data_IF_892075275545
#
_entry.id   IF_892075275545
#
_cell.length_a   1.000
_cell.length_b   1.000
_cell.length_c   1.000
_cell.angle_alpha   90.00
_cell.angle_beta   90.00
_cell.angle_gamma   90.00
#
_symmetry.space_group_name_H-M   'P 1'
#
loop_
_entity.id
_entity.type
_entity.pdbx_description
1 polymer ?
#
# COMPACT_ATOMS: atom_id res chain seq x y z
N UNK A 1 -19.84 2.00 -17.77
CA UNK A 1 -18.09 1.34 -16.99
C UNK A 1 -18.61 -0.18 -18.04
N UNK A 2 -18.10 -0.26 -19.26
CA UNK A 2 -17.90 -1.60 -19.66
C UNK A 2 -16.75 -2.53 -19.41
N UNK A 3 -16.87 -4.36 -19.41
CA UNK A 3 -16.11 -5.11 -19.29
C UNK A 3 -14.34 -4.60 -20.12
N UNK A 4 -13.20 -5.08 -19.30
CA UNK A 4 -12.08 -5.08 -20.41
C UNK A 4 -11.18 -5.90 -19.57
N UNK A 5 -9.92 -5.85 -20.51
CA UNK A 5 -8.78 -7.00 -20.31
C UNK A 5 -7.32 -5.75 -19.60
N UNK A 6 -6.95 -6.20 -18.90
CA UNK A 6 -5.57 -5.17 -18.46
C UNK A 6 -4.79 -6.81 -17.98
N UNK A 7 -3.46 -6.95 -18.78
CA UNK A 7 -2.68 -7.67 -18.40
C UNK A 7 -2.93 -8.96 -18.21
N UNK A 8 -3.68 -9.31 -19.17
CA UNK A 8 -4.43 -10.94 -19.38
C UNK A 8 -5.24 -11.10 -18.43
N UNK A 9 -5.78 -10.15 -17.64
CA UNK A 9 -6.96 -10.06 -16.52
C UNK A 9 -8.11 -9.33 -16.99
N UNK A 10 -9.54 -10.17 -16.60
CA UNK A 10 -10.75 -9.88 -17.20
C UNK A 10 -11.14 -8.91 -16.38
N UNK A 11 -12.06 -7.41 -15.86
CA UNK A 11 -12.32 -7.19 -15.27
C UNK A 11 -13.49 -6.54 -15.77
N UNK A 12 -14.52 -6.45 -14.75
CA UNK A 12 -16.46 -5.89 -14.99
C UNK A 12 -16.56 -4.28 -14.83
N UNK A 13 -15.25 -3.73 -14.38
CA UNK A 13 -15.44 -2.30 -14.61
C UNK A 13 -14.01 -1.58 -13.37
N UNK A 14 -14.01 -0.36 -13.95
CA UNK A 14 -13.01 0.14 -13.00
C UNK A 14 -13.17 -0.03 -11.52
N UNK A 15 -14.03 -0.34 -11.09
CA UNK A 15 -14.09 -0.54 -9.96
C UNK A 15 -13.22 -1.61 -9.23
N UNK A 16 -13.71 -2.90 -9.37
CA UNK A 16 -12.83 -4.18 -9.82
C UNK A 16 -11.86 -4.14 -9.77
N UNK A 17 -10.95 -3.32 -10.74
CA UNK A 17 -9.81 -3.24 -11.25
C UNK A 17 -9.23 -2.47 -10.05
N UNK A 18 -9.61 -1.40 -9.54
CA UNK A 18 -8.76 -0.98 -8.66
C UNK A 18 -8.75 -1.44 -7.34
N UNK A 19 -10.14 -2.09 -6.48
CA UNK A 19 -10.09 -2.84 -5.56
C UNK A 19 -8.88 -4.25 -5.64
N UNK A 20 -8.31 -4.62 -7.11
CA UNK A 20 -7.68 -5.46 -7.65
C UNK A 20 -5.95 -4.48 -7.44
N UNK A 21 -5.71 -3.96 -7.45
CA UNK A 21 -4.61 -3.04 -7.37
C UNK A 21 -4.06 -3.39 -6.15
N UNK A 22 -5.04 -2.76 -5.24
CA UNK A 22 -4.79 -2.34 -3.41
C UNK A 22 -5.12 -4.04 -3.02
N UNK A 23 -5.64 -4.69 -3.51
CA UNK A 23 -6.16 -6.14 -3.01
C UNK A 23 -4.72 -6.69 -1.60
N UNK A 24 -4.78 -7.36 -0.70
CA UNK A 24 -4.38 -8.02 0.00
C UNK A 24 -3.82 -7.01 1.55
N UNK A 25 -3.56 -7.38 2.66
CA UNK A 25 -3.66 -6.91 3.65
C UNK A 25 -2.13 -6.12 3.28
N UNK A 26 -1.49 -6.22 2.93
CA UNK A 26 0.18 -5.45 2.97
C UNK A 26 0.22 -3.88 2.51
N UNK A 27 -0.82 -4.13 0.65
CA UNK A 27 -0.23 -2.88 -0.13
C UNK A 27 -0.67 -1.73 0.36
N UNK A 28 -2.07 -1.76 0.81
CA UNK A 28 -2.56 -0.28 1.45
C UNK A 28 -2.15 0.24 3.01
N UNK A 29 -1.57 -0.63 3.73
CA UNK A 29 -0.44 -0.19 4.73
C UNK A 29 0.71 -0.15 4.05
N UNK A 30 1.64 -0.19 3.19
CA UNK A 30 2.81 0.18 2.88
C UNK A 30 2.66 1.95 2.22
N UNK A 31 1.13 1.65 1.40
CA UNK A 31 1.22 3.34 1.29
C UNK A 31 0.65 3.80 2.06
N UNK A 32 0.33 3.41 3.01
CA UNK A 32 -0.58 4.73 4.04
C UNK A 32 0.69 4.51 4.61
N UNK A 33 1.38 4.38 5.11
CA UNK A 33 3.34 4.39 5.61
C UNK A 33 4.24 5.50 5.01
N UNK A 34 3.90 5.44 3.60
CA UNK A 34 4.69 6.41 3.00
C UNK A 34 4.44 7.43 2.82
N UNK A 35 2.51 8.08 2.94
CA UNK A 35 2.46 9.24 2.59
C UNK A 35 3.60 10.35 3.17
N UNK A 36 3.99 10.09 3.95
CA UNK A 36 4.87 11.12 4.59
C UNK A 36 6.29 11.31 4.79
N UNK A 37 6.83 10.63 3.34
CA UNK A 37 7.79 10.26 3.30
C UNK A 37 8.59 9.16 3.03
N UNK A 38 9.70 9.30 2.09
CA UNK A 38 10.80 8.28 1.72
C UNK A 38 11.05 7.54 3.09
N UNK A 39 10.86 6.23 3.14
CA UNK A 39 11.42 4.87 3.76
C UNK A 39 12.43 3.85 3.45
N UNK A 40 12.82 3.32 4.26
CA UNK A 40 14.05 2.85 3.46
C UNK A 40 13.40 0.77 4.17
N UNK A 41 13.42 0.19 3.22
CA UNK A 41 13.39 -1.54 3.77
C UNK A 41 12.85 -2.22 4.70
N UNK A 42 14.13 -1.73 5.64
CA UNK A 42 14.19 -1.77 7.06
C UNK A 42 13.16 -1.13 7.62
N UNK A 43 12.83 0.59 7.69
CA UNK A 43 12.14 0.97 8.46
C UNK A 43 11.16 0.79 8.11
N UNK A 44 9.71 -0.27 6.71
CA UNK A 44 8.99 -0.35 6.41
C UNK A 44 8.84 -1.51 6.93
N UNK A 45 9.64 -2.75 6.78
CA UNK A 45 9.66 -3.55 7.69
C UNK A 45 9.23 -4.26 9.42
N UNK A 46 10.21 -2.97 9.85
CA UNK A 46 9.82 -2.41 11.00
C UNK A 46 8.51 -1.49 11.80
N UNK A 47 8.06 -0.87 10.74
CA UNK A 47 6.30 -0.41 10.62
C UNK A 47 5.36 -1.81 11.04
N UNK A 48 5.81 -2.32 9.93
CA UNK A 48 4.44 -3.45 9.47
C UNK A 48 4.37 -4.57 10.65
N UNK A 49 6.00 -4.92 11.37
CA UNK A 49 5.59 -5.86 12.39
C UNK A 49 5.37 -7.07 11.67
N UNK A 50 4.33 -7.60 11.86
CA UNK A 50 4.34 -9.37 11.36
C UNK A 50 4.56 -9.68 9.73
N UNK A 51 4.65 -8.54 9.02
CA UNK A 51 5.42 -9.04 7.29
C UNK A 51 6.27 -10.07 7.75
N UNK A 52 6.14 -10.50 6.75
CA UNK A 52 7.57 -11.62 6.64
C UNK A 52 8.25 -10.84 5.65
N UNK A 53 9.42 -11.26 5.14
CA UNK A 53 10.35 -10.55 4.32
C UNK A 53 10.21 -10.57 2.53
N UNK A 54 9.52 -12.27 2.92
CA UNK A 54 9.22 -12.58 1.51
C UNK A 54 8.13 -11.87 1.02
N UNK A 55 6.76 -11.56 2.05
CA UNK A 55 5.99 -10.68 1.74
C UNK A 55 5.90 -9.24 1.26
N UNK A 56 6.92 -8.73 2.20
CA UNK A 56 7.47 -7.55 1.80
C UNK A 56 8.07 -7.09 0.68
N UNK A 57 8.68 -8.16 0.38
CA UNK A 57 9.37 -7.61 -0.91
C UNK A 57 8.61 -7.72 -1.96
N UNK A 58 7.51 -8.92 -2.04
CA UNK A 58 6.43 -9.16 -2.83
C UNK A 58 5.34 -7.86 -3.34
N UNK A 59 5.13 -7.52 -1.89
CA UNK A 59 4.27 -5.95 -1.97
C UNK A 59 5.13 -5.06 -2.65
N UNK A 60 6.30 -4.94 -1.81
CA UNK A 60 6.92 -3.94 -2.72
C UNK A 60 7.19 -4.08 -4.16
N UNK A 61 7.67 -4.76 -4.60
CA UNK A 61 7.49 -5.26 -6.35
C UNK A 61 6.06 -4.97 -6.85
N UNK A 62 4.99 -5.44 -6.64
CA UNK A 62 3.67 -5.33 -7.10
C UNK A 62 3.44 -4.05 -7.41
N UNK A 63 3.65 -3.61 -6.27
CA UNK A 63 3.60 -1.79 -6.09
C UNK A 63 4.12 -0.66 -6.85
N UNK A 64 5.58 -1.01 -6.82
CA UNK A 64 6.08 -0.51 -8.05
C UNK A 64 5.83 -0.71 -9.47
N UNK A 65 5.75 -2.13 -10.03
CA UNK A 65 4.81 -2.41 -11.33
C UNK A 65 3.29 -1.85 -11.65
N UNK A 66 3.05 -1.51 -10.37
CA UNK A 66 1.38 -0.48 -10.16
C UNK A 66 1.88 0.98 -10.58
N UNK A 67 2.82 1.37 -10.16
CA UNK A 67 3.52 2.57 -10.59
C UNK A 67 2.81 3.60 -9.26
N UNK A 68 2.62 2.78 -8.37
CA UNK A 68 2.42 3.25 -6.93
C UNK A 68 3.33 4.05 -5.86
N UNK A 69 4.59 3.08 -6.15
CA UNK A 69 5.89 3.68 -5.48
C UNK A 69 7.04 3.49 -6.69
N UNK A 70 8.15 4.03 -6.29
CA UNK A 70 9.32 4.26 -6.62
C UNK A 70 10.27 3.93 -5.82
N UNK A 71 11.62 3.22 -6.74
CA UNK A 71 12.58 2.43 -5.50
C UNK A 71 13.90 3.07 -6.22
N UNK A 72 14.66 3.57 -5.13
CA UNK A 72 15.85 3.94 -5.58
C UNK A 72 16.99 3.32 -4.58
N UNK A 73 17.96 3.08 -5.61
CA UNK A 73 19.27 2.20 -5.26
C UNK A 73 20.67 2.77 -5.00
N UNK A 74 20.84 2.87 -3.96
CA UNK A 74 22.26 3.84 -3.91
C UNK A 74 23.54 3.11 -3.59
N UNK A 75 24.29 2.87 -4.70
CA UNK A 75 25.43 2.13 -5.07
C UNK A 75 26.50 2.42 -4.11
N UNK A 76 26.36 2.35 -2.34
CA UNK A 76 27.08 2.32 -1.48
C UNK A 76 27.24 0.95 -0.65
N UNK A 77 28.16 1.35 0.30
CA UNK A 77 28.54 -0.13 1.03
C UNK A 77 28.01 0.07 2.74
N UNK A 78 27.39 -0.18 3.33
CA UNK A 78 26.28 -1.11 3.04
C UNK A 78 25.08 -1.00 1.63
N UNK A 79 24.09 -1.73 0.77
CA UNK A 79 23.53 -0.78 -0.18
C UNK A 79 22.51 -0.40 0.52
N UNK A 80 22.07 0.82 0.02
CA UNK A 80 20.65 1.61 0.68
C UNK A 80 19.64 1.25 -0.36
N UNK A 81 19.00 1.04 0.19
CA UNK A 81 17.09 1.07 -1.14
C UNK A 81 16.45 1.97 -0.07
N UNK A 82 15.62 2.57 -1.04
CA UNK A 82 14.61 3.99 -0.52
C UNK A 82 13.34 3.95 -1.49
N UNK A 83 12.62 4.19 -0.92
CA UNK A 83 10.86 3.61 -1.40
C UNK A 83 10.36 5.25 -1.21
N UNK A 84 9.40 5.44 -2.69
CA UNK A 84 8.55 7.04 -2.01
C UNK A 84 7.61 6.54 -3.01
N UNK A 85 7.03 7.03 -2.08
CA UNK A 85 5.28 6.74 -2.84
C UNK A 85 5.00 7.75 -4.36
N UNK A 86 4.49 7.37 -5.01
CA UNK A 86 4.33 8.44 -6.77
C UNK A 86 3.00 9.60 -6.71
N UNK A 87 3.21 10.16 -7.35
CA UNK A 87 2.12 11.24 -7.36
C UNK A 87 0.57 10.15 -7.61
N UNK A 88 0.79 8.73 -8.34
CA UNK A 88 -0.26 7.53 -8.26
C UNK A 88 -1.02 6.99 -7.16
N UNK A 89 -0.15 7.17 -6.26
CA UNK A 89 0.01 6.40 -5.17
C UNK A 89 -0.54 7.62 -4.10
N UNK A 90 0.04 8.61 -4.38
CA UNK A 90 -0.71 9.80 -3.45
C UNK A 90 -1.87 10.40 -4.07
N UNK A 91 -2.79 10.29 -4.91
CA UNK A 91 -4.27 9.60 -4.74
C UNK A 91 -5.30 9.05 -4.27
N UNK A 92 -4.38 7.98 -3.73
CA UNK A 92 -5.18 6.94 -3.12
C UNK A 92 -5.32 7.26 -1.58
N UNK A 93 -4.30 8.39 -1.28
CA UNK A 93 -4.37 8.51 0.78
C UNK A 93 -5.94 9.29 1.09
N UNK A 94 -6.32 10.00 -0.24
CA UNK A 94 -7.72 10.45 0.82
C UNK A 94 -8.77 9.24 0.48
N UNK A 95 -8.92 8.37 -0.52
CA UNK A 95 -9.52 7.19 -0.23
C UNK A 95 -9.15 6.60 0.97
N UNK A 96 -8.23 6.25 1.29
CA UNK A 96 -7.73 5.76 2.80
C UNK A 96 -8.43 6.33 3.90
N UNK A 97 -7.93 7.40 3.56
CA UNK A 97 -8.49 8.53 4.68
C UNK A 97 -10.32 7.71 5.08
N UNK A 98 -11.06 7.83 4.12
CA UNK A 98 -12.42 7.66 3.90
C UNK A 98 -12.59 6.73 4.41
N UNK A 99 -11.72 5.59 4.13
CA UNK A 99 -11.69 4.12 4.70
C UNK A 99 -11.70 3.76 6.16
N UNK A 100 -10.32 4.80 6.28
CA UNK A 100 -10.03 4.72 7.99
C UNK A 100 -11.49 5.51 8.79
N UNK A 101 -12.10 6.59 7.96
CA UNK A 101 -13.00 7.17 8.99
C UNK A 101 -14.00 6.09 8.71
N UNK A 102 -14.45 5.36 7.83
CA UNK A 102 -15.36 4.50 7.96
C UNK A 102 -15.25 2.95 9.07
N UNK A 103 -13.71 2.68 8.85
CA UNK A 103 -13.31 1.84 10.60
C UNK A 103 -13.78 2.00 11.14
N UNK A 104 -13.35 3.39 11.69
CA UNK A 104 -13.81 4.17 13.38
C UNK A 104 -15.28 3.77 13.53
N UNK A 105 -15.99 4.25 12.99
CA UNK A 105 -17.47 4.54 12.99
C UNK A 105 -17.83 2.88 13.56
N UNK A 106 -16.93 1.90 12.32
CA UNK A 106 -17.68 0.67 12.96
C UNK A 106 -17.11 0.03 13.96
N UNK A 107 -15.75 0.58 14.29
CA UNK A 107 -15.37 -0.08 15.41
C UNK A 107 -16.56 0.62 16.63
N UNK A 108 -16.71 1.49 16.45
CA UNK A 108 -17.73 2.43 17.84
C UNK A 108 -19.06 1.85 17.69
N UNK A 109 -19.35 1.57 16.93
CA UNK A 109 -20.64 0.88 16.36
C UNK A 109 -20.55 -0.67 17.68
N UNK A 110 -19.22 -1.47 17.16
CA UNK A 110 -18.97 -2.63 17.66
C UNK A 110 -18.65 -2.35 18.82
N UNK A 111 -18.45 -1.56 19.48
CA UNK A 111 -17.96 -1.59 21.32
C UNK A 111 -16.58 -1.77 21.09
N UNK A 112 -15.63 -1.72 20.17
CA UNK A 112 -14.25 -1.75 19.82
C UNK A 112 -13.36 -1.37 20.34
N UNK A 113 -12.71 -1.44 21.28
CA UNK A 113 -11.57 -0.16 21.89
C UNK A 113 -10.35 -0.90 20.85
N UNK A 114 -10.22 0.62 20.31
CA UNK A 114 -8.94 1.17 19.95
C UNK A 114 -8.03 1.42 20.75
N UNK A 115 -6.66 0.46 20.92
CA UNK A 115 -4.98 0.51 21.75
C UNK A 115 -4.39 1.68 20.76
N UNK A 116 -4.49 3.12 22.17
CA UNK A 116 -3.31 3.53 21.40
C UNK A 116 -2.26 3.36 21.70
N UNK A 117 -1.07 3.20 20.93
CA UNK A 117 0.05 3.06 21.02
C UNK A 117 1.27 4.34 21.22
#
# INVERSE_FOLDING_TARGET
VGKFIYKKKEFACTFEFALDIISGKWKGLVLWHLKDGTLRYGEIKKILGDVTQKMLTQTLRSLEEEKLISRKVYPIVPPKVEYTITKRGLKLIPVFEQLLKWGDEVAAEEGIKVLEV
#
